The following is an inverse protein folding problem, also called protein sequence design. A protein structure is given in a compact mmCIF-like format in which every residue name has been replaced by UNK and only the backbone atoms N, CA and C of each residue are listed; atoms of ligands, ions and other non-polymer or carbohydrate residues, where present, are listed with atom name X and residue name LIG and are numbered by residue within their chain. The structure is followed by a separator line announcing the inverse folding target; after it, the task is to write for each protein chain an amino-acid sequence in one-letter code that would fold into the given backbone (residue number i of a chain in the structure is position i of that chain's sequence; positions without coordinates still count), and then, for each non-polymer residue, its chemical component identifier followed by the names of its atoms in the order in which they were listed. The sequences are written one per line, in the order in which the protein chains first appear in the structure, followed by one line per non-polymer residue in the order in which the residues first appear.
data_IF_233110299654
#
_entry.id   IF_233110299654
#
_cell.length_a   1.000
_cell.length_b   1.000
_cell.length_c   1.000
_cell.angle_alpha   90.00
_cell.angle_beta   90.00
_cell.angle_gamma   90.00
#
_symmetry.space_group_name_H-M   'P 1'
#
loop_
_entity.id
_entity.type
_entity.pdbx_description
1 polymer ?
#
# COMPACT_ATOMS: atom_id res chain seq x y z
N UNK A 1 -33.37 9.38 17.38
CA UNK A 1 -32.95 9.76 15.84
C UNK A 1 -31.96 10.49 16.02
N UNK A 2 -30.17 9.88 16.25
CA UNK A 2 -30.65 8.58 14.86
C UNK A 2 -29.40 8.08 15.02
N UNK A 3 -29.57 6.90 14.89
CA UNK A 3 -28.73 5.59 14.90
C UNK A 3 -27.87 6.26 13.77
N UNK A 4 -26.24 6.43 14.13
CA UNK A 4 -25.45 6.60 12.47
C UNK A 4 -24.26 4.97 12.85
N UNK A 5 -25.02 4.31 13.15
CA UNK A 5 -23.90 2.81 13.42
C UNK A 5 -23.99 2.14 11.93
N UNK A 6 -23.40 2.98 11.33
CA UNK A 6 -23.49 1.93 9.39
C UNK A 6 -21.39 2.27 9.54
N UNK A 7 -20.68 1.87 9.81
CA UNK A 7 -18.92 2.06 9.36
C UNK A 7 -19.12 0.30 9.84
N UNK A 8 -19.34 -0.67 9.68
CA UNK A 8 -18.63 -2.02 9.82
C UNK A 8 -16.70 -1.80 9.32
N UNK A 9 -16.13 -1.95 10.64
CA UNK A 9 -14.56 -2.53 10.24
C UNK A 9 -14.00 -2.59 12.03
N UNK A 10 -13.67 -3.55 12.62
CA UNK A 10 -12.90 -3.45 13.77
C UNK A 10 -12.10 -2.36 14.20
N UNK A 11 -12.14 -2.72 15.65
CA UNK A 11 -10.86 -1.75 16.15
C UNK A 11 -9.61 -2.02 15.26
N UNK A 12 -9.26 -1.03 14.97
CA UNK A 12 -8.40 -0.90 13.81
C UNK A 12 -6.96 -2.17 14.31
N UNK A 13 -6.89 -2.94 14.00
CA UNK A 13 -5.71 -4.17 14.27
C UNK A 13 -4.86 -3.29 13.30
N UNK A 14 -3.69 -2.61 14.06
CA UNK A 14 -2.42 -1.85 14.07
C UNK A 14 -2.28 -2.29 12.60
N UNK A 15 -1.50 -2.10 11.43
CA UNK A 15 -1.21 -2.16 10.46
C UNK A 15 0.36 -1.27 9.80
N UNK A 16 0.97 -1.76 9.90
CA UNK A 16 2.38 -0.60 9.35
C UNK A 16 2.60 -1.15 7.90
N UNK A 17 1.97 -2.25 7.55
CA UNK A 17 1.91 -2.79 5.94
C UNK A 17 0.91 -2.70 5.16
N UNK A 18 1.12 -2.26 3.64
CA UNK A 18 0.35 -2.13 2.56
C UNK A 18 0.61 -2.75 1.67
N UNK A 19 -0.57 -3.34 1.13
CA UNK A 19 -0.20 -4.00 -0.28
C UNK A 19 -0.86 -3.35 -1.21
N UNK A 20 0.02 -2.75 -2.53
CA UNK A 20 -0.53 -2.21 -3.68
C UNK A 20 -0.27 -3.20 -5.12
N UNK A 21 -2.02 -3.49 -5.18
CA UNK A 21 -2.65 -3.69 -6.30
C UNK A 21 -2.29 -3.21 -7.48
N UNK A 22 -2.81 -3.97 -8.84
CA UNK A 22 -2.75 -3.24 -10.12
C UNK A 22 -2.00 -1.92 -10.38
N UNK A 23 -0.68 -2.15 -10.20
CA UNK A 23 0.59 -0.83 -10.26
C UNK A 23 0.62 -0.83 -12.11
N UNK A 24 0.48 0.19 -11.94
CA UNK A 24 1.15 0.31 -13.60
C UNK A 24 2.52 0.00 -13.54
N UNK A 25 3.32 -0.55 -14.42
CA UNK A 25 4.51 -1.05 -14.97
C UNK A 25 5.23 -0.03 -15.06
N UNK A 26 5.01 1.25 -15.70
CA UNK A 26 5.48 2.40 -15.64
C UNK A 26 5.84 3.28 -14.14
N UNK A 27 5.24 2.46 -13.12
CA UNK A 27 5.32 3.18 -11.66
C UNK A 27 6.00 2.75 -11.12
N UNK A 28 7.53 3.35 -11.06
CA UNK A 28 8.78 3.13 -10.61
C UNK A 28 8.95 3.13 -8.92
N UNK A 29 10.16 2.18 -8.81
CA UNK A 29 9.72 2.25 -6.84
C UNK A 29 10.03 3.63 -6.38
N UNK A 30 11.14 4.15 -6.76
CA UNK A 30 11.02 6.13 -6.49
C UNK A 30 9.66 6.28 -6.26
N UNK A 31 8.50 6.50 -7.38
CA UNK A 31 7.61 7.48 -7.60
C UNK A 31 6.45 7.08 -6.51
N UNK A 32 7.00 5.48 -5.85
CA UNK A 32 5.80 4.91 -4.95
C UNK A 32 6.87 5.20 -3.67
N UNK A 33 7.88 5.41 -3.09
CA UNK A 33 8.22 6.04 -2.05
C UNK A 33 7.77 7.45 -2.17
N UNK A 34 7.89 8.08 -2.84
CA UNK A 34 7.86 9.62 -3.22
C UNK A 34 6.35 9.92 -2.68
N UNK A 35 5.57 9.14 -3.61
CA UNK A 35 4.17 9.47 -3.50
C UNK A 35 3.75 8.61 -1.61
N UNK A 36 4.26 7.86 -1.28
CA UNK A 36 3.86 6.95 -0.21
C UNK A 36 4.48 8.08 1.09
N UNK A 37 6.16 8.64 1.10
CA UNK A 37 6.45 9.54 1.63
C UNK A 37 5.84 10.39 2.10
N UNK A 38 4.89 11.11 1.55
CA UNK A 38 3.97 12.04 2.16
C UNK A 38 3.18 11.96 3.14
N UNK A 39 2.78 10.67 3.72
CA UNK A 39 2.06 10.32 4.56
C UNK A 39 2.62 10.21 5.75
N UNK A 40 3.96 9.79 5.65
CA UNK A 40 5.32 9.49 6.74
C UNK A 40 6.19 8.92 6.07
N UNK A 41 7.20 8.09 7.50
CA UNK A 41 8.45 7.24 7.00
C UNK A 41 8.53 5.75 6.79
N UNK A 42 8.68 5.64 5.29
CA UNK A 42 8.91 4.39 4.67
C UNK A 42 9.98 3.42 5.45
N UNK A 43 9.34 2.37 6.15
CA UNK A 43 11.00 1.61 6.65
C UNK A 43 11.35 0.63 5.38
N UNK A 44 10.25 0.49 4.57
CA UNK A 44 10.76 -0.81 3.65
C UNK A 44 9.19 -0.75 2.03
N UNK A 45 9.90 -0.87 1.09
CA UNK A 45 9.31 -0.89 -0.20
C UNK A 45 10.08 -2.38 -0.86
N UNK A 46 9.15 -3.17 -0.95
CA UNK A 46 9.23 -4.09 -1.63
C UNK A 46 8.35 -4.48 -3.27
N UNK A 47 8.62 -4.50 -4.30
CA UNK A 47 7.84 -4.43 -5.55
C UNK A 47 8.10 -5.92 -5.83
N UNK A 48 7.00 -6.13 -6.29
CA UNK A 48 7.09 -7.43 -6.98
C UNK A 48 7.44 -7.55 -8.59
N UNK A 49 8.44 -8.18 -9.01
CA UNK A 49 9.00 -8.58 -10.78
C UNK A 49 8.62 -9.62 -10.55
N UNK A 50 8.22 -9.87 -11.78
CA UNK A 50 8.79 -11.18 -12.59
C UNK A 50 10.27 -11.73 -12.96
N UNK A 51 10.66 -12.86 -12.92
CA UNK A 51 11.48 -13.48 -13.63
C UNK A 51 12.27 -13.03 -15.04
N UNK A 52 11.21 -12.33 -15.55
CA UNK A 52 11.94 -11.13 -16.66
C UNK A 52 11.46 -9.89 -16.11
N UNK A 53 12.51 -9.74 -14.89
CA UNK A 53 11.88 -7.92 -14.39
C UNK A 53 10.93 -7.12 -14.60
N UNK A 54 9.67 -7.99 -15.12
CA UNK A 54 8.62 -6.79 -15.76
C UNK A 54 7.55 -6.80 -14.01
N UNK A 55 7.38 -5.66 -13.81
CA UNK A 55 6.58 -5.51 -12.56
C UNK A 55 5.16 -6.59 -12.50
N UNK A 56 4.88 -7.31 -11.45
CA UNK A 56 4.09 -8.48 -11.74
C UNK A 56 2.50 -7.66 -11.13
N UNK A 57 2.91 -6.03 -11.35
CA UNK A 57 1.43 -4.86 -11.30
C UNK A 57 0.96 -4.90 -9.74
N UNK A 58 2.37 -5.47 -8.50
CA UNK A 58 2.18 -5.28 -6.65
C UNK A 58 3.28 -4.70 -6.66
N UNK A 59 3.12 -4.75 -5.08
CA UNK A 59 4.17 -4.12 -4.66
C UNK A 59 3.68 -3.86 -2.85
N UNK A 60 4.87 -3.54 -2.01
CA UNK A 60 4.45 -3.80 -0.53
C UNK A 60 5.62 -2.36 -0.35
N UNK A 61 4.27 -1.86 0.77
CA UNK A 61 5.13 -0.48 1.70
C UNK A 61 4.84 -0.99 2.96
N UNK A 62 5.92 -0.66 3.86
CA UNK A 62 6.01 -0.80 4.98
C UNK A 62 6.45 0.65 5.30
N UNK A 63 5.21 1.37 6.61
CA UNK A 63 5.85 2.77 7.26
C UNK A 63 6.00 2.09 8.63
N UNK A 64 7.02 3.62 9.25
CA UNK A 64 7.44 3.24 10.57
C UNK A 64 5.84 3.61 11.68
N UNK A 65 4.80 4.15 11.22
CA UNK A 65 3.37 4.07 12.14
C UNK A 65 2.65 3.86 11.17
N UNK A 66 1.66 3.24 12.01
CA UNK A 66 0.56 2.16 11.99
C UNK A 66 -0.66 3.46 11.17
N UNK A 67 -0.28 5.05 11.99
CA UNK A 67 -1.28 6.08 11.61
C UNK A 67 -1.03 6.57 9.98
N UNK A 68 0.52 6.36 9.71
CA UNK A 68 0.67 6.83 8.63
C UNK A 68 0.44 5.62 7.37
N UNK A 69 0.66 4.48 7.92
CA UNK A 69 -0.13 3.47 6.94
C UNK A 69 -1.57 3.37 6.60
N UNK A 70 -2.00 3.79 7.86
CA UNK A 70 -3.98 4.28 7.44
C UNK A 70 -4.22 5.33 6.33
N UNK A 71 -4.04 6.32 6.97
CA UNK A 71 -3.75 8.00 6.33
C UNK A 71 -3.40 7.56 4.58
N UNK A 72 -1.99 6.57 4.20
CA UNK A 72 -1.68 6.24 3.10
C UNK A 72 -3.04 5.47 2.47
N UNK A 73 -3.20 4.17 2.97
CA UNK A 73 -4.42 3.74 2.54
C UNK A 73 -5.61 4.14 2.19
N UNK A 74 -6.02 5.09 2.92
CA UNK A 74 -7.10 6.26 2.96
C UNK A 74 -7.39 6.90 1.49
N UNK A 75 -6.01 7.46 1.61
CA UNK A 75 -5.88 8.54 0.29
C UNK A 75 -5.14 7.98 -0.90
N UNK A 76 -4.65 6.83 -1.10
CA UNK A 76 -4.15 6.19 -2.10
C UNK A 76 -4.84 5.05 -2.64
N UNK A 77 -5.74 4.55 -1.89
CA UNK A 77 -6.63 3.55 -2.23
C UNK A 77 -7.46 4.13 -3.80
N UNK A 78 -7.79 3.40 -4.54
CA UNK A 78 -8.89 3.79 -5.57
C UNK A 78 -8.45 5.23 -6.60
N UNK A 79 -6.91 5.32 -6.16
CA UNK A 79 -5.98 7.05 -7.16
C UNK A 79 -5.65 6.14 -8.35
N UNK A 80 -5.83 6.90 -9.55
CA UNK A 80 -5.11 6.55 -10.92
C UNK A 80 -3.75 7.17 -11.15
N UNK A 81 -2.76 6.19 -10.33
CA UNK A 81 -1.68 5.98 -10.81
C UNK A 81 -0.84 5.35 -12.37
N UNK A 82 -0.14 6.74 -13.26
CA UNK A 82 -0.34 6.13 -13.99
C UNK A 82 -1.32 5.59 -15.30
N UNK A 83 -1.88 4.46 -15.74
CA UNK A 83 -2.64 4.58 -16.75
C UNK A 83 -3.96 3.39 -15.69
N UNK A 84 -3.69 2.68 -14.23
CA UNK A 84 -4.17 2.26 -13.76
C UNK A 84 -4.71 2.55 -12.28
N UNK A 85 -5.56 1.98 -11.84
CA UNK A 85 -6.24 2.07 -10.48
C UNK A 85 -5.77 1.72 -9.52
N UNK A 86 -5.10 2.23 -9.00
CA UNK A 86 -3.94 1.80 -7.41
C UNK A 86 -5.16 0.94 -6.39
N UNK A 87 -4.81 -0.33 -6.39
CA UNK A 87 -5.92 -0.69 -4.93
C UNK A 87 -4.95 -0.82 -3.95
N UNK A 88 -5.07 -0.59 -2.92
CA UNK A 88 -4.46 -0.46 -1.62
C UNK A 88 -5.06 -1.36 -0.35
N UNK A 89 -4.37 -2.25 -0.03
CA UNK A 89 -4.98 -3.39 0.81
C UNK A 89 -4.01 -2.93 2.26
N UNK A 90 -4.64 -3.81 3.58
CA UNK A 90 -4.24 -4.04 4.39
C UNK A 90 -3.45 -5.53 4.51
N UNK A 91 -2.04 -5.55 4.52
CA UNK A 91 -1.52 -6.66 4.48
C UNK A 91 -0.91 -6.48 6.31
N UNK A 92 -0.47 -7.99 6.67
CA UNK A 92 0.17 -8.27 7.65
C UNK A 92 1.95 -7.99 7.18
N UNK A 93 2.75 -7.90 8.45
CA UNK A 93 3.77 -7.27 8.12
C UNK A 93 4.90 -8.14 7.22
N UNK A 94 5.02 -8.17 6.16
CA UNK A 94 5.89 -9.14 4.77
C UNK A 94 6.96 -9.12 5.49
N UNK A 95 7.72 -10.46 5.61
CA UNK A 95 8.57 -10.92 5.96
C UNK A 95 9.38 -11.51 4.64
N UNK A 96 10.76 -11.04 4.86
CA UNK A 96 11.46 -10.59 3.44
C UNK A 96 12.41 -11.94 3.25
N UNK A 97 11.30 -13.14 3.52
CA UNK A 97 12.04 -14.54 2.98
C UNK A 97 10.56 -14.86 1.84
N UNK A 98 9.49 -14.28 1.92
CA UNK A 98 8.55 -14.30 0.79
C UNK A 98 7.82 -14.38 -0.41
N UNK A 99 8.71 -13.05 -0.97
CA UNK A 99 8.90 -12.83 -2.64
C UNK A 99 9.95 -13.16 -2.95
N UNK A 100 10.84 -14.04 -2.90
CA UNK A 100 12.26 -13.96 -3.54
C UNK A 100 12.21 -15.54 -4.79
#
# INVERSE_FOLDING_TARGET
MSNQDRHGSSPPSKFTSLYLENLDPQVSDEALIQMFSGFGKIIRSIRAKDFRGESRGFAFIEFESSDSAEQAFEHMNGRLIGQKILCVERTPKVSEGEYI
#
